data_IF_819241164820
#
_entry.id   IF_819241164820
#
_cell.length_a   1.000
_cell.length_b   1.000
_cell.length_c   1.000
_cell.angle_alpha   90.00
_cell.angle_beta   90.00
_cell.angle_gamma   90.00
#
_symmetry.space_group_name_H-M   'P 1'
#
loop_
_entity.id
_entity.type
_entity.pdbx_description
1 polymer ?
#
# COMPACT_ATOMS: atom_id res chain seq x y z
N UNK A 1 -36.29 42.07 -50.61
CA UNK A 1 -36.81 41.85 -48.95
C UNK A 1 -36.07 39.77 -49.75
N UNK A 2 -35.58 39.10 -50.71
CA UNK A 2 -34.94 37.74 -50.15
C UNK A 2 -33.59 37.93 -50.04
N UNK A 3 -33.05 38.99 -50.53
CA UNK A 3 -31.62 39.08 -49.73
C UNK A 3 -31.25 39.21 -48.40
N UNK A 4 -32.22 39.46 -47.57
CA UNK A 4 -32.51 39.91 -46.29
C UNK A 4 -32.35 38.53 -45.33
N UNK A 5 -33.35 37.45 -46.00
CA UNK A 5 -33.96 36.28 -45.57
C UNK A 5 -32.17 35.51 -45.23
N UNK A 6 -31.66 35.83 -46.53
CA UNK A 6 -30.43 34.47 -46.40
C UNK A 6 -29.16 35.13 -45.42
N UNK A 7 -29.34 36.61 -45.57
CA UNK A 7 -28.05 37.11 -44.41
C UNK A 7 -28.13 36.21 -42.73
N UNK A 8 -29.91 36.32 -42.53
CA UNK A 8 -30.36 36.24 -41.26
C UNK A 8 -29.73 34.34 -40.98
N UNK A 9 -29.61 33.82 -41.96
CA UNK A 9 -29.78 32.31 -42.12
C UNK A 9 -28.62 31.94 -41.78
N UNK A 10 -27.22 32.76 -42.32
CA UNK A 10 -25.87 32.20 -42.45
C UNK A 10 -25.62 32.69 -41.02
N UNK A 11 -26.00 33.88 -40.32
CA UNK A 11 -25.79 34.17 -38.98
C UNK A 11 -25.63 33.13 -38.19
N UNK A 12 -26.92 32.83 -38.32
CA UNK A 12 -27.80 31.57 -37.26
C UNK A 12 -26.71 30.63 -37.23
N UNK A 13 -26.37 30.24 -38.46
CA UNK A 13 -25.47 28.67 -38.55
C UNK A 13 -23.52 29.10 -38.23
N UNK A 14 -23.36 30.25 -38.30
CA UNK A 14 -21.92 30.68 -37.70
C UNK A 14 -22.69 30.56 -36.15
N UNK A 15 -23.42 31.09 -35.42
CA UNK A 15 -23.35 30.84 -33.60
C UNK A 15 -23.59 29.39 -33.46
N UNK A 16 -24.57 28.52 -34.17
CA UNK A 16 -24.33 27.32 -33.89
C UNK A 16 -22.73 26.59 -33.91
N UNK A 17 -22.49 26.90 -34.58
CA UNK A 17 -21.14 26.45 -34.76
C UNK A 17 -19.89 27.01 -33.92
N UNK A 18 -20.01 28.29 -33.92
CA UNK A 18 -18.95 28.98 -32.27
C UNK A 18 -19.43 28.19 -30.82
N UNK A 19 -21.06 27.88 -30.55
CA UNK A 19 -21.73 27.43 -29.93
C UNK A 19 -20.98 25.92 -29.54
N UNK A 20 -21.43 25.02 -30.63
CA UNK A 20 -20.83 23.94 -30.98
C UNK A 20 -19.68 23.72 -30.18
N UNK A 21 -18.61 24.50 -30.88
CA UNK A 21 -17.28 24.56 -30.61
C UNK A 21 -16.65 24.54 -29.12
N UNK A 22 -17.72 25.63 -28.32
CA UNK A 22 -17.54 26.28 -26.74
C UNK A 22 -17.59 24.82 -26.30
N UNK A 23 -18.58 24.29 -26.50
CA UNK A 23 -19.19 23.39 -26.14
C UNK A 23 -18.32 21.73 -25.99
N UNK A 24 -17.77 21.60 -26.47
CA UNK A 24 -16.92 20.43 -27.00
C UNK A 24 -15.19 20.44 -25.85
N UNK A 25 -15.30 21.76 -26.46
CA UNK A 25 -13.69 21.98 -25.67
C UNK A 25 -14.81 21.98 -23.94
N UNK A 26 -15.31 22.29 -23.32
CA UNK A 26 -15.66 22.37 -21.92
C UNK A 26 -16.23 20.89 -21.59
N UNK A 27 -16.02 19.75 -22.48
CA UNK A 27 -15.81 18.84 -22.22
C UNK A 27 -14.73 17.56 -22.76
N UNK A 28 -13.98 18.32 -22.36
CA UNK A 28 -12.38 17.47 -22.07
C UNK A 28 -12.81 16.97 -20.59
N UNK A 29 -13.00 15.75 -20.71
CA UNK A 29 -13.05 14.92 -19.53
C UNK A 29 -11.55 15.15 -18.91
N UNK A 30 -11.22 15.89 -17.95
CA UNK A 30 -10.12 15.87 -17.77
C UNK A 30 -10.27 14.17 -16.95
N UNK A 31 -9.25 13.33 -17.28
CA UNK A 31 -8.36 12.41 -16.81
C UNK A 31 -8.36 12.23 -15.28
N UNK A 32 -8.85 12.14 -14.52
CA UNK A 32 -8.16 12.61 -13.01
C UNK A 32 -7.16 11.22 -12.50
N UNK A 33 -6.18 12.73 -12.28
CA UNK A 33 -4.77 12.12 -11.80
C UNK A 33 -4.14 10.46 -11.93
N UNK A 34 -3.36 10.76 -12.68
CA UNK A 34 -2.20 9.24 -12.50
C UNK A 34 -2.38 8.97 -11.34
N UNK A 35 -3.02 7.17 -11.58
CA UNK A 35 -3.01 6.48 -10.41
C UNK A 35 -1.66 6.42 -9.84
N UNK A 36 -1.77 6.96 -8.41
CA UNK A 36 -0.33 6.88 -7.57
C UNK A 36 0.02 5.53 -6.80
N UNK A 37 -0.68 4.48 -7.29
CA UNK A 37 -0.62 3.01 -6.38
C UNK A 37 -0.73 1.98 -7.40
N UNK A 38 -0.16 1.15 -7.72
CA UNK A 38 0.00 0.21 -8.45
C UNK A 38 -0.03 -1.17 -7.38
N UNK A 39 -0.81 -2.27 -7.30
CA UNK A 39 -1.17 -3.01 -6.75
C UNK A 39 -0.89 -4.76 -7.52
N UNK A 40 -0.07 -5.60 -7.15
CA UNK A 40 -0.35 -6.80 -7.72
C UNK A 40 -1.08 -7.89 -7.11
N UNK A 41 -0.93 -8.94 -7.70
CA UNK A 41 -2.09 -9.79 -7.19
C UNK A 41 -1.12 -10.70 -6.43
N UNK A 42 -0.98 -11.63 -5.56
CA UNK A 42 -0.06 -13.02 -5.22
C UNK A 42 -1.47 -13.62 -5.04
N UNK A 43 -1.06 -14.78 -4.68
CA UNK A 43 -1.65 -15.88 -4.20
C UNK A 43 -0.82 -16.25 -2.95
N UNK A 44 -2.01 -15.45 -1.66
CA UNK A 44 -1.16 -15.98 -0.18
C UNK A 44 -2.21 -17.02 0.06
N UNK A 45 -1.80 -17.76 0.87
CA UNK A 45 -2.29 -18.55 2.07
C UNK A 45 -2.99 -17.51 3.17
N UNK A 46 -4.24 -17.61 3.52
CA UNK A 46 -4.98 -17.03 4.40
C UNK A 46 -4.42 -17.70 5.45
N UNK A 47 -4.18 -16.78 6.72
CA UNK A 47 -4.82 -17.18 8.21
C UNK A 47 -5.35 -17.19 8.95
N UNK A 48 -6.86 -17.97 9.15
CA UNK A 48 -8.09 -17.57 10.18
C UNK A 48 -8.20 -17.29 11.10
N UNK A 49 -6.77 -17.80 11.87
CA UNK A 49 -6.30 -17.51 13.62
C UNK A 49 -5.01 -17.34 13.43
N UNK A 50 -4.84 -15.98 14.77
CA UNK A 50 -3.55 -15.79 15.53
C UNK A 50 -3.08 -17.11 15.22
N UNK A 51 -3.40 -17.96 16.16
CA UNK A 51 -2.81 -18.90 16.46
C UNK A 51 -1.61 -19.60 15.05
N UNK A 52 -2.48 -19.59 13.77
CA UNK A 52 -1.67 -19.95 12.73
C UNK A 52 -0.65 -19.39 12.31
N UNK A 53 -0.62 -18.19 12.31
CA UNK A 53 0.21 -16.80 12.23
C UNK A 53 1.74 -17.04 13.03
N UNK A 54 1.48 -17.30 14.48
CA UNK A 54 2.54 -17.68 15.58
C UNK A 54 3.12 -18.70 15.73
N UNK A 55 2.12 -19.47 14.79
CA UNK A 55 2.70 -21.20 14.73
C UNK A 55 3.96 -21.12 13.07
N UNK A 56 3.65 -20.38 12.32
CA UNK A 56 4.79 -20.17 11.39
C UNK A 56 5.79 -19.23 11.16
N UNK A 57 5.59 -17.84 11.82
CA UNK A 57 6.41 -17.00 12.33
C UNK A 57 7.58 -17.74 13.35
N UNK A 58 8.74 -17.50 13.27
CA UNK A 58 9.70 -17.94 13.53
C UNK A 58 10.18 -16.67 14.73
N UNK A 59 10.50 -15.29 14.09
CA UNK A 59 10.35 -14.70 15.18
C UNK A 59 8.95 -13.73 15.50
N UNK A 60 8.57 -13.30 16.40
CA UNK A 60 7.66 -12.21 16.58
C UNK A 60 8.32 -10.69 17.56
N UNK A 61 7.98 -9.54 17.07
CA UNK A 61 8.06 -8.53 17.56
C UNK A 61 7.90 -7.57 17.79
N UNK A 62 7.98 -6.52 18.61
CA UNK A 62 7.35 -5.14 18.68
C UNK A 62 8.18 -4.25 18.46
N UNK A 63 8.49 -3.56 17.41
CA UNK A 63 9.16 -2.39 16.51
C UNK A 63 8.46 -1.27 16.30
N UNK A 64 9.57 -0.43 15.94
CA UNK A 64 9.38 0.85 15.42
C UNK A 64 10.62 0.83 14.17
N UNK A 65 10.01 1.80 13.14
CA UNK A 65 10.11 1.85 11.45
C UNK A 65 11.65 3.01 12.01
N UNK A 66 12.72 2.99 11.90
CA UNK A 66 13.74 3.57 12.15
C UNK A 66 13.96 4.95 10.78
N UNK A 67 13.09 5.25 9.96
CA UNK A 67 13.14 5.89 8.95
C UNK A 67 14.32 5.64 7.91
N UNK A 68 14.88 4.56 7.71
CA UNK A 68 15.94 3.80 6.76
C UNK A 68 15.38 3.02 6.13
N UNK A 69 15.20 3.25 4.69
CA UNK A 69 14.81 2.08 3.80
C UNK A 69 15.53 2.60 2.86
N UNK A 70 15.56 0.87 2.22
CA UNK A 70 15.84 1.29 0.50
C UNK A 70 15.21 0.55 -0.89
N UNK A 71 14.88 1.14 -1.57
CA UNK A 71 13.81 0.75 -2.20
C UNK A 71 14.51 0.07 -3.21
N UNK A 72 14.16 -1.64 -3.64
CA UNK A 72 14.72 -2.34 -4.67
C UNK A 72 13.57 -2.84 -5.70
N UNK A 73 13.46 -2.15 -6.95
CA UNK A 73 12.69 -2.12 -8.07
C UNK A 73 12.93 -2.96 -8.48
N UNK A 74 12.07 -3.63 -9.44
CA UNK A 74 11.90 -4.90 -10.18
C UNK A 74 13.20 -5.48 -11.51
N UNK A 75 13.66 -6.47 -10.42
CA UNK A 75 14.60 -6.87 -11.44
C UNK A 75 14.67 -8.49 -11.69
N UNK A 76 14.19 -8.45 -12.75
CA UNK A 76 13.81 -9.72 -13.53
C UNK A 76 14.85 -10.16 -14.28
N UNK A 77 16.18 -9.46 -14.68
CA UNK A 77 17.01 -10.41 -14.99
C UNK A 77 17.93 -11.17 -14.52
N UNK A 78 17.82 -10.83 -12.98
CA UNK A 78 18.08 -11.52 -12.15
C UNK A 78 17.01 -12.12 -10.76
N UNK A 79 16.06 -12.62 -11.53
CA UNK A 79 14.87 -13.24 -11.09
C UNK A 79 14.45 -12.36 -9.50
N UNK A 80 14.67 -11.39 -9.25
CA UNK A 80 13.94 -10.46 -8.13
C UNK A 80 12.44 -9.18 -8.41
N UNK A 81 12.23 -10.31 -7.59
CA UNK A 81 11.25 -9.08 -7.59
C UNK A 81 11.47 -7.86 -6.38
N UNK A 82 10.11 -6.81 -6.85
CA UNK A 82 10.73 -6.04 -6.11
C UNK A 82 10.40 -6.28 -4.60
N UNK A 83 11.24 -5.07 -3.88
CA UNK A 83 10.85 -5.13 -1.89
C UNK A 83 11.44 -3.77 -1.20
N UNK A 84 10.86 -3.37 -0.36
CA UNK A 84 11.76 -2.48 0.42
C UNK A 84 12.23 -3.12 1.66
N UNK A 85 14.01 -2.89 1.65
CA UNK A 85 14.82 -3.50 3.10
C UNK A 85 14.48 -2.11 4.00
N UNK A 86 13.32 -2.10 5.28
CA UNK A 86 13.48 -1.28 6.08
C UNK A 86 14.18 -1.79 7.40
N UNK A 87 14.78 -0.76 7.71
CA UNK A 87 15.58 -0.95 9.09
C UNK A 87 14.49 -0.58 10.28
N UNK A 88 14.56 -1.70 11.35
CA UNK A 88 13.32 -1.71 12.51
C UNK A 88 14.41 -1.80 13.53
N UNK A 89 13.93 -0.46 14.50
CA UNK A 89 14.73 -0.82 16.11
C UNK A 89 13.26 -1.59 16.65
N UNK A 90 14.12 -3.14 17.19
CA UNK A 90 13.46 -3.54 18.36
C UNK A 90 13.18 -2.87 19.26
N UNK A 91 12.10 -2.96 19.82
CA UNK A 91 11.80 -2.90 21.15
C UNK A 91 11.28 -3.75 22.16
N UNK A 92 10.72 -4.63 22.11
CA UNK A 92 10.59 -6.33 22.85
C UNK A 92 10.66 -7.62 21.49
N UNK A 93 11.33 -8.28 22.15
CA UNK A 93 11.13 -9.48 21.77
C UNK A 93 10.34 -11.13 22.02
N UNK A 94 9.21 -11.24 21.51
CA UNK A 94 8.30 -11.88 21.88
C UNK A 94 8.15 -13.14 21.73
N UNK A 95 8.76 -13.54 20.44
CA UNK A 95 9.13 -15.00 20.17
C UNK A 95 10.26 -14.74 19.53
N UNK A 96 11.12 -16.12 19.58
CA UNK A 96 12.37 -16.56 18.87
C UNK A 96 13.99 -15.55 19.22
N UNK A 97 14.49 -15.89 19.15
CA UNK A 97 16.04 -15.02 19.30
C UNK A 97 16.22 -13.97 18.12
N UNK A 98 16.94 -12.87 18.38
CA UNK A 98 17.56 -12.17 17.36
C UNK A 98 19.20 -11.64 17.93
N UNK A 99 20.03 -12.52 18.53
CA UNK A 99 21.33 -12.82 18.92
C UNK A 99 22.17 -11.35 19.57
N UNK A 100 20.50 -10.41 20.58
CA UNK A 100 21.13 -9.13 21.06
C UNK A 100 20.91 -8.45 19.93
N UNK A 101 20.81 -8.77 18.45
CA UNK A 101 20.33 -7.75 17.65
C UNK A 101 19.06 -6.45 18.11
N UNK A 102 19.46 -5.27 18.01
CA UNK A 102 18.66 -3.81 18.55
C UNK A 102 17.94 -3.63 17.26
N UNK A 103 18.62 -4.01 15.88
CA UNK A 103 18.00 -3.59 14.83
C UNK A 103 17.86 -4.36 13.96
N UNK A 104 17.14 -4.85 12.91
CA UNK A 104 16.93 -6.10 12.02
C UNK A 104 16.09 -4.93 10.90
N UNK A 105 16.13 -6.01 9.70
CA UNK A 105 16.00 -6.11 8.17
C UNK A 105 14.68 -6.44 8.42
N UNK A 106 13.63 -5.65 7.75
CA UNK A 106 12.72 -6.38 7.16
C UNK A 106 12.40 -5.89 6.17
N UNK A 107 12.14 -7.19 4.92
CA UNK A 107 11.95 -7.20 3.61
C UNK A 107 10.44 -7.10 3.72
N UNK A 108 9.75 -5.96 2.90
CA UNK A 108 8.64 -5.28 2.38
C UNK A 108 8.14 -5.37 1.31
N UNK A 109 6.72 -6.24 0.86
CA UNK A 109 6.85 -6.55 -0.45
C UNK A 109 6.10 -5.38 -0.84
N UNK A 110 6.82 -4.50 -1.32
CA UNK A 110 6.16 -2.75 -1.93
C UNK A 110 7.62 -2.06 -1.85
N UNK A 111 7.47 -0.83 -2.50
CA UNK A 111 8.21 0.01 -2.67
C UNK A 111 8.01 1.44 -3.45
N UNK A 112 8.33 2.45 -3.31
CA UNK A 112 8.17 3.94 -3.82
C UNK A 112 8.90 3.78 -5.09
N UNK A 113 8.39 4.56 -5.68
CA UNK A 113 8.88 4.61 -7.06
C UNK A 113 9.91 6.00 -7.39
N UNK A 114 10.84 6.44 -7.65
CA UNK A 114 11.62 7.23 -7.32
C UNK A 114 10.92 8.48 -8.14
N UNK A 115 11.27 8.03 -9.40
CA UNK A 115 11.10 8.75 -11.07
C UNK A 115 9.20 9.61 -10.71
N UNK A 116 8.46 8.78 -10.25
CA UNK A 116 7.27 9.64 -10.37
C UNK A 116 6.67 9.37 -8.71
N UNK A 117 7.13 9.00 -7.61
CA UNK A 117 6.64 8.74 -6.68
C UNK A 117 5.49 7.74 -6.64
N UNK A 118 5.19 6.86 -7.62
CA UNK A 118 4.26 5.35 -7.59
C UNK A 118 3.83 4.88 -6.67
N UNK A 119 3.38 4.13 -5.48
CA UNK A 119 3.73 3.09 -4.83
C UNK A 119 3.14 1.55 -5.37
N UNK A 120 4.17 1.03 -5.14
CA UNK A 120 4.60 -0.22 -5.85
C UNK A 120 4.05 -1.10 -4.97
N UNK A 121 2.62 -2.26 -4.87
CA UNK A 121 2.84 -2.96 -3.90
C UNK A 121 2.12 -4.59 -3.97
N UNK A 122 1.94 -4.98 -3.08
CA UNK A 122 1.48 -6.71 -3.42
C UNK A 122 0.15 -6.56 -2.45
N UNK A 123 -0.71 -7.21 -3.44
CA UNK A 123 -2.24 -7.28 -2.47
C UNK A 123 -2.50 -6.05 -1.38
N UNK A 124 -1.86 -4.89 -1.68
CA UNK A 124 -2.08 -3.47 -0.75
C UNK A 124 -1.90 -3.73 -0.06
N UNK A 125 -0.72 -4.42 0.54
CA UNK A 125 0.25 -4.37 1.79
C UNK A 125 0.55 -2.64 1.79
N UNK A 126 0.89 -1.98 3.17
CA UNK A 126 1.32 -0.64 3.19
C UNK A 126 2.75 -0.78 3.69
N UNK A 127 3.40 0.32 3.04
CA UNK A 127 4.78 0.24 4.09
C UNK A 127 5.22 0.61 5.46
N UNK A 128 5.81 -0.04 6.13
CA UNK A 128 5.93 0.82 7.43
C UNK A 128 6.00 2.20 8.08
N UNK A 129 5.64 2.56 8.55
CA UNK A 129 6.30 4.06 8.73
C UNK A 129 6.84 4.64 10.21
N UNK A 130 6.93 5.75 10.32
CA UNK A 130 8.01 6.45 11.42
C UNK A 130 6.96 6.56 12.72
N UNK A 131 5.74 6.74 12.28
CA UNK A 131 4.79 6.73 13.57
C UNK A 131 4.09 5.91 14.33
N UNK A 132 4.17 4.52 13.73
CA UNK A 132 3.68 3.23 13.84
C UNK A 132 4.36 2.62 14.86
N UNK A 133 4.03 1.75 16.01
CA UNK A 133 4.11 0.91 16.56
C UNK A 133 3.86 -0.31 15.89
N UNK A 134 4.66 -1.62 15.86
CA UNK A 134 4.36 -2.57 14.75
C UNK A 134 4.34 -3.76 15.81
N UNK A 135 3.85 -4.84 15.63
CA UNK A 135 3.77 -6.24 16.04
C UNK A 135 4.31 -6.99 14.29
N UNK A 136 5.40 -7.51 14.29
CA UNK A 136 5.76 -7.87 13.18
C UNK A 136 5.82 -9.62 13.83
N UNK A 137 5.65 -10.88 12.68
CA UNK A 137 5.64 -12.05 12.27
C UNK A 137 6.26 -12.14 11.41
N UNK A 138 7.74 -12.86 11.43
CA UNK A 138 8.90 -12.80 10.95
C UNK A 138 9.17 -14.23 10.48
N UNK A 139 9.77 -14.44 9.69
CA UNK A 139 10.86 -15.58 9.65
C UNK A 139 12.20 -15.27 8.77
N UNK A 140 12.87 -15.99 8.59
CA UNK A 140 14.09 -15.46 7.96
C UNK A 140 14.32 -15.90 6.57
N UNK A 141 15.39 -15.07 5.75
CA UNK A 141 15.28 -15.16 4.31
C UNK A 141 16.65 -15.96 4.17
N UNK A 142 16.29 -16.96 3.21
CA UNK A 142 17.88 -17.69 2.98
C UNK A 142 18.72 -17.31 2.55
N UNK A 143 20.18 -17.50 3.33
CA UNK A 143 21.13 -16.60 2.26
C UNK A 143 20.71 -14.94 2.68
N UNK A 144 20.03 -14.47 3.26
CA UNK A 144 20.06 -13.34 3.48
C UNK A 144 20.13 -12.56 5.20
N UNK A 145 20.54 -11.40 5.59
CA UNK A 145 20.59 -10.62 6.75
C UNK A 145 19.07 -10.00 7.10
N UNK A 146 18.60 -10.56 7.18
CA UNK A 146 17.47 -10.10 7.37
C UNK A 146 15.42 -11.26 7.40
N UNK A 147 14.67 -10.41 7.50
CA UNK A 147 13.69 -11.26 7.97
C UNK A 147 12.45 -10.54 6.76
N UNK A 148 11.67 -11.55 6.64
CA UNK A 148 10.57 -11.54 5.38
C UNK A 148 9.26 -11.71 6.42
N UNK A 149 8.34 -10.96 6.51
CA UNK A 149 6.75 -10.78 6.84
C UNK A 149 5.79 -11.93 6.62
N UNK A 150 5.58 -12.80 7.65
CA UNK A 150 4.78 -13.74 7.15
C UNK A 150 3.74 -13.51 6.78
N UNK A 151 2.82 -14.16 5.48
CA UNK A 151 1.80 -13.99 5.34
C UNK A 151 1.28 -12.58 4.57
N UNK A 152 2.58 -11.73 4.21
CA UNK A 152 2.44 -10.62 3.46
C UNK A 152 1.71 -9.29 4.33
N UNK A 153 0.51 -9.11 4.26
CA UNK A 153 -0.55 -8.20 4.72
C UNK A 153 -0.71 -8.68 6.07
N UNK A 154 -1.01 -9.74 6.26
CA UNK A 154 -1.34 -10.23 7.52
C UNK A 154 -0.39 -11.12 9.01
N UNK A 155 1.01 -10.22 8.70
CA UNK A 155 2.15 -10.59 9.48
C UNK A 155 2.39 -9.51 9.94
N UNK A 156 1.41 -8.02 10.11
CA UNK A 156 2.02 -6.72 10.19
C UNK A 156 0.95 -6.20 11.03
N UNK A 157 1.15 -5.70 12.44
CA UNK A 157 -0.12 -4.96 12.97
C UNK A 157 0.13 -3.80 13.39
N UNK A 158 -0.03 -2.35 13.04
CA UNK A 158 0.40 -1.02 13.64
C UNK A 158 -0.64 -1.16 14.47
N UNK A 159 -0.51 -0.65 16.14
CA UNK A 159 -1.08 -0.61 17.59
C UNK A 159 -1.96 0.70 17.69
N UNK A 160 -1.15 1.86 16.30
CA UNK A 160 -1.76 3.05 16.43
C UNK A 160 -2.72 3.30 15.86
N UNK A 161 -3.67 2.40 15.09
CA UNK A 161 -4.69 2.35 14.05
C UNK A 161 -5.45 1.22 15.02
N UNK A 162 -6.47 1.59 15.43
CA UNK A 162 -7.41 0.51 15.43
C UNK A 162 -8.13 -0.50 14.73
N UNK A 163 -8.92 -0.33 13.81
CA UNK A 163 -9.55 -0.82 12.60
C UNK A 163 -9.40 -0.41 11.27
N UNK A 164 -8.35 -1.07 10.43
CA UNK A 164 -7.03 0.10 9.48
C UNK A 164 -7.26 -0.42 7.73
N UNK A 165 -8.03 -2.15 7.90
CA UNK A 165 -8.08 -2.82 6.58
C UNK A 165 -9.14 -1.89 5.72
N UNK A 166 -9.07 -1.34 4.70
CA UNK A 166 -9.49 -0.99 4.35
C UNK A 166 -10.22 -1.41 2.66
N UNK A 167 -11.43 -1.31 2.16
CA UNK A 167 -11.29 -2.09 0.23
C UNK A 167 -10.50 -0.66 -0.69
N UNK A 168 -10.05 -0.92 -1.27
CA UNK A 168 -9.86 -0.05 -2.45
C UNK A 168 -10.91 0.40 -3.03
N UNK A 169 -10.59 1.75 -3.46
CA UNK A 169 -11.53 2.95 -4.18
C UNK A 169 -10.97 3.41 -5.30
N UNK A 170 -11.31 4.07 -6.18
CA UNK A 170 -11.07 4.98 -7.50
C UNK A 170 -10.34 5.89 -6.50
N UNK A 171 -10.39 6.58 -5.52
CA UNK A 171 -9.84 8.05 -5.41
C UNK A 171 -8.88 7.38 -3.80
N UNK A 172 -8.37 6.38 -3.82
CA UNK A 172 -7.46 5.94 -2.70
C UNK A 172 -5.95 6.44 -3.11
N UNK A 173 -5.58 7.15 -2.60
CA UNK A 173 -4.18 7.70 -2.78
C UNK A 173 -3.22 7.81 -1.66
N UNK A 174 -1.46 8.29 -1.92
CA UNK A 174 -0.58 8.10 -0.43
C UNK A 174 -0.87 8.48 0.54
N UNK A 175 -1.72 9.55 0.91
CA UNK A 175 -2.20 10.21 1.88
C UNK A 175 -3.12 9.13 2.73
N UNK A 176 -3.67 8.69 1.78
CA UNK A 176 -4.87 7.20 2.65
C UNK A 176 -4.11 6.36 3.06
N UNK A 177 -2.97 6.23 2.71
CA UNK A 177 -2.30 4.55 2.83
C UNK A 177 -1.61 5.42 4.21
N UNK A 178 -1.05 6.64 4.53
CA UNK A 178 -0.46 6.60 5.76
C UNK A 178 -1.33 6.55 6.79
N UNK A 179 -2.75 6.22 6.73
CA UNK A 179 -4.17 6.15 7.71
C UNK A 179 -4.66 4.80 8.04
N UNK A 180 -3.84 3.66 7.24
CA UNK A 180 -4.19 2.06 7.21
C UNK A 180 -3.23 1.18 6.92
N UNK A 181 -3.14 0.16 7.53
CA UNK A 181 -2.59 -0.93 8.04
C UNK A 181 -2.43 -2.01 6.43
N UNK A 182 -3.93 -1.72 5.77
CA UNK A 182 -4.09 -2.62 4.92
C UNK A 182 -5.20 -2.55 4.11
N UNK A 183 -4.71 -2.30 2.66
CA UNK A 183 -6.24 -2.05 1.42
C UNK A 183 -6.04 -3.30 0.75
N UNK A 184 -6.94 -3.57 0.05
CA UNK A 184 -7.66 -4.91 -0.91
C UNK A 184 -8.77 -5.70 -0.46
N UNK A 185 -8.49 -7.06 -0.93
CA UNK A 185 -9.93 -7.88 -0.79
C UNK A 185 -10.41 -8.60 0.38
N UNK A 186 -8.87 -8.87 1.28
CA UNK A 186 -9.01 -9.47 2.81
C UNK A 186 -9.04 -8.98 4.08
N UNK A 187 -9.81 -7.81 3.65
CA UNK A 187 -10.20 -6.63 4.70
C UNK A 187 -10.54 -7.34 6.01
N UNK A 188 -12.46 -8.18 5.82
CA UNK A 188 -12.44 -8.03 7.10
C UNK A 188 -11.84 -9.36 7.90
N UNK A 189 -10.97 -10.43 7.14
CA UNK A 189 -9.83 -11.29 7.75
C UNK A 189 -8.41 -10.44 8.60
N UNK A 190 -8.20 -9.98 8.16
CA UNK A 190 -7.37 -8.55 8.33
C UNK A 190 -7.40 -8.24 9.45
N UNK A 191 -8.61 -7.25 9.65
CA UNK A 191 -9.13 -6.64 10.73
C UNK A 191 -9.65 -7.63 11.89
N UNK A 192 -10.12 -8.87 11.48
CA UNK A 192 -10.12 -9.89 12.52
C UNK A 192 -8.91 -10.21 13.44
N UNK A 193 -7.78 -10.42 12.42
CA UNK A 193 -6.58 -11.02 13.06
C UNK A 193 -5.74 -9.72 13.46
N UNK A 194 -6.10 -9.24 13.15
CA UNK A 194 -5.84 -7.62 13.97
C UNK A 194 -6.43 -7.17 15.27
N UNK A 195 -7.46 -7.42 15.08
CA UNK A 195 -8.12 -7.54 16.91
C UNK A 195 -7.48 -8.21 17.91
N UNK A 196 -7.41 -9.70 17.45
CA UNK A 196 -6.61 -10.62 18.39
C UNK A 196 -5.37 -10.49 18.38
N UNK A 197 -4.70 -9.74 17.55
CA UNK A 197 -3.15 -9.24 17.52
C UNK A 197 -3.23 -8.13 19.15
N UNK A 198 -4.15 -6.88 18.87
CA UNK A 198 -4.16 -5.89 19.66
C UNK A 198 -4.58 -6.14 20.84
N UNK A 199 -5.29 -7.46 21.25
CA UNK A 199 -6.12 -7.77 22.66
C UNK A 199 -4.31 -8.50 23.04
N UNK A 200 -4.20 -9.15 22.25
CA UNK A 200 -2.84 -10.45 22.92
C UNK A 200 -1.68 -9.97 23.14
N UNK A 201 -1.25 -8.55 22.67
CA UNK A 201 0.23 -8.28 22.37
C UNK A 201 0.22 -6.83 22.30
N UNK A 202 -0.39 -6.12 23.82
CA UNK A 202 -0.29 -4.44 23.75
C UNK A 202 1.58 -4.15 24.14
N UNK A 203 0.77 -2.95 23.78
CA UNK A 203 2.48 -2.59 23.44
C UNK A 203 2.08 -1.11 25.31
N UNK A 204 3.20 -2.06 25.79
CA UNK A 204 3.75 -1.14 26.71
C UNK A 204 4.01 0.52 27.10
#
# INVERSE_FOLDING_TARGET
>A
MKNLKVSILSASLLLIICLGLFTINSLSVQASSKEKIISFHAQVKPYEKLAELEKEATIIVQGVFTGERKSNPLDLSKGKLFSSDSMVEVKRVIKGDLEGKENIIVYEPGYIRDEDSTFVTIDGYTLLNERGKYTLFLKPVDGLDGYAIVGLFQGKYNHDIQKSGNKVMPSFDLDQLAKVDYFGEHVQQFNQLKEEVLNKYSWE
#
